data_IF_465590348345
#
_entry.id   IF_465590348345
#
_cell.length_a   1.000
_cell.length_b   1.000
_cell.length_c   1.000
_cell.angle_alpha   90.00
_cell.angle_beta   90.00
_cell.angle_gamma   90.00
#
_symmetry.space_group_name_H-M   'P 1'
#
loop_
_entity.id
_entity.type
_entity.pdbx_description
1 polymer ?
#
# COMPACT_ATOMS: atom_id res chain seq x y z
N UNK A 1 30.01 28.42 4.94
CA UNK A 1 29.25 27.05 5.96
C UNK A 1 29.83 25.67 5.55
N UNK A 2 30.26 25.44 4.25
CA UNK A 2 31.31 24.26 3.68
C UNK A 2 32.83 24.68 4.64
N UNK A 3 33.76 25.01 4.90
CA UNK A 3 34.63 25.25 5.87
C UNK A 3 34.22 24.44 7.00
N UNK A 4 33.18 24.99 7.78
CA UNK A 4 32.72 24.50 8.82
C UNK A 4 32.67 22.89 8.75
N UNK A 5 31.94 22.67 7.70
CA UNK A 5 31.92 21.29 7.11
C UNK A 5 33.08 20.58 6.90
N UNK A 6 33.91 21.07 6.32
CA UNK A 6 35.44 20.05 6.01
C UNK A 6 36.00 19.92 7.54
N UNK A 7 35.75 21.34 8.45
CA UNK A 7 36.48 20.51 9.64
C UNK A 7 35.62 19.63 10.61
N UNK A 8 34.55 19.78 10.96
CA UNK A 8 33.72 18.69 11.42
C UNK A 8 34.35 17.54 10.91
N UNK A 9 34.08 17.22 9.80
CA UNK A 9 34.41 16.14 8.91
C UNK A 9 36.03 15.35 9.25
N UNK A 10 36.34 16.09 9.32
CA UNK A 10 38.26 15.87 9.75
C UNK A 10 38.02 15.41 11.48
N UNK A 11 37.18 16.08 12.47
CA UNK A 11 37.58 15.94 13.38
C UNK A 11 36.11 15.17 14.32
N UNK A 12 35.33 14.94 13.55
CA UNK A 12 34.17 14.18 13.99
C UNK A 12 33.91 13.56 12.65
N UNK A 13 33.78 12.88 11.54
CA UNK A 13 33.32 12.05 10.87
C UNK A 13 32.06 11.34 10.90
N UNK A 14 32.19 10.37 11.94
CA UNK A 14 30.95 9.81 12.80
C UNK A 14 29.59 10.59 12.75
N UNK A 15 29.87 11.22 13.44
CA UNK A 15 28.78 12.52 14.29
C UNK A 15 27.94 13.09 13.14
N UNK A 16 28.84 13.45 11.39
CA UNK A 16 28.52 14.21 10.41
C UNK A 16 27.99 12.90 9.76
N UNK A 17 28.03 11.72 9.48
CA UNK A 17 27.61 10.39 9.13
C UNK A 17 25.75 10.14 9.71
N UNK A 18 26.15 10.10 10.93
CA UNK A 18 24.91 10.11 12.13
C UNK A 18 23.60 10.92 11.39
N UNK A 19 24.23 12.19 11.58
CA UNK A 19 23.31 13.55 11.59
C UNK A 19 22.27 13.31 10.09
N UNK A 20 23.59 13.08 9.04
CA UNK A 20 22.93 12.87 7.34
C UNK A 20 22.17 11.52 7.76
N UNK A 21 22.62 10.42 8.26
CA UNK A 21 21.38 9.29 8.26
C UNK A 21 20.04 9.37 8.75
N UNK A 22 19.93 10.30 10.13
CA UNK A 22 18.82 11.12 10.95
C UNK A 22 18.49 11.79 9.85
N UNK A 23 19.13 12.35 9.29
CA UNK A 23 18.03 13.71 7.89
C UNK A 23 17.49 12.93 7.43
N UNK A 24 18.09 11.93 6.29
CA UNK A 24 17.46 11.23 5.71
C UNK A 24 16.21 10.25 5.87
N UNK A 25 16.54 9.83 6.99
CA UNK A 25 15.37 8.84 8.12
C UNK A 25 13.79 9.87 8.03
N UNK A 26 14.62 11.34 8.38
CA UNK A 26 12.96 11.98 8.57
C UNK A 26 12.30 12.74 7.44
N UNK A 27 13.56 13.00 6.47
CA UNK A 27 13.04 12.87 4.99
C UNK A 27 12.17 11.46 4.20
N UNK A 28 12.49 10.41 4.52
CA UNK A 28 11.97 9.42 4.22
C UNK A 28 10.73 9.01 4.79
N UNK A 29 10.52 9.27 5.82
CA UNK A 29 9.40 9.58 6.92
C UNK A 29 8.17 10.41 6.33
N UNK A 30 8.66 11.66 5.82
CA UNK A 30 7.86 12.32 5.18
C UNK A 30 7.45 12.78 4.03
N UNK A 31 8.36 11.95 3.07
CA UNK A 31 8.22 11.55 1.71
C UNK A 31 6.59 10.26 1.97
N UNK A 32 6.88 9.16 2.75
CA UNK A 32 6.71 8.33 2.60
C UNK A 32 4.91 8.57 3.07
N UNK A 33 4.33 9.44 4.18
CA UNK A 33 3.57 10.19 4.60
C UNK A 33 2.97 10.94 3.28
N UNK A 34 3.54 11.49 2.52
CA UNK A 34 3.03 12.89 1.72
C UNK A 34 2.83 11.58 -0.04
N UNK A 35 3.29 10.56 -0.11
CA UNK A 35 2.94 9.50 -1.13
C UNK A 35 1.61 8.90 -1.19
N UNK A 36 1.54 8.27 0.44
CA UNK A 36 0.49 7.89 0.50
C UNK A 36 -0.86 8.82 1.19
N UNK A 37 -1.05 10.09 1.13
CA UNK A 37 -1.94 11.03 0.90
C UNK A 37 -2.42 10.94 -0.78
N UNK A 38 -1.16 11.41 -1.68
CA UNK A 38 -1.92 11.04 -2.91
C UNK A 38 -2.20 10.26 -3.57
N UNK A 39 -1.94 8.89 -2.96
CA UNK A 39 -2.32 7.98 -3.63
C UNK A 39 -4.33 7.46 -3.23
N UNK A 40 -3.96 7.80 -1.74
CA UNK A 40 -5.30 7.90 -1.40
C UNK A 40 -6.40 8.98 -2.05
N UNK A 41 -5.96 10.34 -2.73
CA UNK A 41 -6.95 11.03 -2.92
C UNK A 41 -6.94 10.51 -4.57
N UNK A 42 -5.93 10.43 -5.53
CA UNK A 42 -5.84 9.82 -6.47
C UNK A 42 -6.67 8.60 -6.95
N UNK A 43 -6.56 7.45 -5.99
CA UNK A 43 -7.62 6.37 -5.80
C UNK A 43 -9.02 6.65 -5.31
N UNK A 44 -9.40 7.54 -4.73
CA UNK A 44 -10.54 7.54 -4.41
C UNK A 44 -11.26 8.78 -5.55
N UNK A 45 -10.57 9.43 -6.25
CA UNK A 45 -11.40 10.30 -7.19
C UNK A 45 -11.68 9.11 -8.32
N UNK A 46 -10.88 8.05 -8.56
CA UNK A 46 -10.83 6.64 -9.41
C UNK A 46 -12.29 5.74 -9.19
N UNK A 47 -12.70 6.02 -7.72
CA UNK A 47 -13.71 4.96 -7.23
C UNK A 47 -15.03 5.83 -7.64
N UNK A 48 -14.94 7.33 -7.90
CA UNK A 48 -15.78 8.27 -8.53
C UNK A 48 -17.07 7.85 -9.12
N UNK A 49 -18.24 7.13 -8.43
CA UNK A 49 -19.03 6.19 -9.04
C UNK A 49 -19.32 4.81 -8.73
N UNK A 50 -18.12 5.06 -7.48
CA UNK A 50 -18.53 3.32 -6.70
C UNK A 50 -19.77 3.47 -5.93
N UNK A 51 -20.55 2.03 -5.72
CA UNK A 51 -22.06 1.56 -5.29
C UNK A 51 -21.52 1.33 -4.18
N UNK A 52 -20.19 1.13 -3.37
CA UNK A 52 -19.94 0.74 -2.38
C UNK A 52 -19.78 2.05 -1.39
N UNK A 53 -20.38 2.21 -0.03
CA UNK A 53 -19.93 3.17 1.01
C UNK A 53 -18.13 2.94 0.82
N UNK A 54 -18.50 3.81 1.61
CA UNK A 54 -16.54 3.72 2.34
C UNK A 54 -16.53 2.53 3.77
N UNK A 55 -17.24 2.61 4.27
CA UNK A 55 -17.28 1.39 5.50
C UNK A 55 -17.62 0.03 4.99
N UNK A 56 -17.87 0.12 3.88
CA UNK A 56 -18.08 -1.25 2.81
C UNK A 56 -17.00 -1.66 1.85
N UNK A 57 -16.67 -0.76 1.54
CA UNK A 57 -15.00 -0.90 1.21
C UNK A 57 -14.00 -0.89 1.61
N UNK A 58 -14.25 -0.48 2.81
CA UNK A 58 -12.58 -0.46 4.26
C UNK A 58 -13.39 -1.91 4.51
N UNK A 59 -14.44 -2.70 4.76
CA UNK A 59 -14.57 -3.96 5.47
C UNK A 59 -14.33 -5.14 4.42
N UNK A 60 -14.25 -4.72 2.85
CA UNK A 60 -13.95 -5.54 2.04
C UNK A 60 -12.58 -5.37 1.78
N UNK A 61 -11.53 -4.14 2.26
CA UNK A 61 -10.41 -4.17 2.33
C UNK A 61 -9.74 -4.94 3.38
N UNK A 62 -10.41 -4.61 4.17
CA UNK A 62 -10.02 -6.09 5.74
C UNK A 62 -10.48 -7.20 5.39
N UNK A 63 -11.29 -7.30 5.04
CA UNK A 63 -11.52 -9.20 3.82
C UNK A 63 -10.19 -9.47 3.54
N UNK A 64 -9.74 -8.71 2.72
CA UNK A 64 -8.52 -8.75 1.42
C UNK A 64 -7.26 -9.46 2.50
N UNK A 65 -7.35 -8.25 3.15
CA UNK A 65 -6.09 -8.26 3.98
C UNK A 65 -5.96 -9.47 5.10
N UNK A 66 -6.84 -9.88 5.76
CA UNK A 66 -7.01 -10.89 6.46
C UNK A 66 -6.74 -12.20 5.51
N UNK A 67 -7.24 -12.36 4.33
CA UNK A 67 -6.82 -13.33 3.35
C UNK A 67 -5.53 -13.84 2.90
N UNK A 68 -5.26 -12.46 2.82
CA UNK A 68 -3.06 -12.71 1.95
C UNK A 68 -2.24 -12.28 3.44
N UNK A 69 -2.92 -12.31 5.09
CA UNK A 69 -1.73 -12.15 6.15
C UNK A 69 -2.46 -13.66 7.19
N UNK A 70 -3.11 -14.37 6.66
CA UNK A 70 -3.55 -15.43 7.26
C UNK A 70 -2.41 -16.67 7.34
N UNK A 71 -2.36 -17.74 7.94
CA UNK A 71 -1.41 -18.64 7.75
C UNK A 71 -1.56 -19.63 6.60
N UNK A 72 -2.43 -19.31 5.87
CA UNK A 72 -2.60 -19.88 4.29
C UNK A 72 -3.38 -18.76 3.56
N UNK A 73 -3.07 -18.22 2.48
CA UNK A 73 -3.51 -17.29 1.74
C UNK A 73 -5.01 -18.81 0.76
N UNK A 74 -5.90 -17.91 1.29
CA UNK A 74 -7.06 -18.30 0.25
C UNK A 74 -7.34 -17.56 -0.88
N UNK A 75 -7.30 -17.57 -2.09
CA UNK A 75 -6.98 -16.89 -3.13
C UNK A 75 -8.09 -17.25 -3.77
N UNK A 76 -9.21 -18.30 -3.31
CA UNK A 76 -10.65 -18.69 -4.09
C UNK A 76 -11.05 -17.10 -3.56
N UNK A 77 -10.98 -17.04 -1.55
CA UNK A 77 -11.85 -15.70 -1.24
C UNK A 77 -11.70 -14.30 -1.73
N UNK A 78 -10.27 -14.04 -2.26
CA UNK A 78 -10.02 -12.93 -2.72
C UNK A 78 -10.16 -12.58 -4.19
N UNK A 79 -10.60 -14.13 -5.15
CA UNK A 79 -11.40 -13.73 -6.21
C UNK A 79 -12.76 -14.02 -6.21
N UNK A 80 -13.24 -14.24 -5.45
CA UNK A 80 -15.41 -14.22 -5.07
C UNK A 80 -15.47 -12.97 -4.53
N UNK A 81 -14.05 -12.20 -3.95
CA UNK A 81 -14.55 -10.60 -3.41
C UNK A 81 -14.44 -9.61 -4.81
N UNK A 82 -13.34 -10.09 -5.24
CA UNK A 82 -12.87 -8.99 -6.73
C UNK A 82 -13.62 -8.86 -7.94
N UNK A 83 -14.34 -10.64 -8.39
CA UNK A 83 -15.13 -10.99 -9.51
C UNK A 83 -16.40 -9.37 -9.83
N UNK A 84 -17.29 -9.47 -8.51
CA UNK A 84 -18.31 -8.55 -8.36
C UNK A 84 -17.90 -7.28 -8.31
N UNK A 85 -16.69 -6.41 -8.16
CA UNK A 85 -16.22 -5.79 -8.19
C UNK A 85 -16.62 -4.81 -9.64
N UNK A 86 -17.12 -3.47 -9.66
CA UNK A 86 -16.87 -2.35 -11.33
C UNK A 86 -15.41 -1.95 -10.58
N UNK A 87 -15.02 -1.85 -11.93
CA UNK A 87 -13.65 -0.74 -11.70
C UNK A 87 -13.65 0.47 -10.74
N UNK A 88 -14.81 1.52 -10.45
CA UNK A 88 -14.89 1.85 -9.45
C UNK A 88 -14.79 1.51 -8.29
N UNK A 89 -15.71 0.43 -7.95
CA UNK A 89 -15.80 -0.27 -6.68
C UNK A 89 -14.24 -0.39 -5.95
N UNK A 90 -13.44 -1.33 -7.19
CA UNK A 90 -12.12 -1.69 -6.77
C UNK A 90 -11.21 -0.28 -6.90
N UNK A 91 -11.51 0.74 -7.11
CA UNK A 91 -10.53 1.80 -6.86
C UNK A 91 -10.63 1.78 -5.69
N UNK A 92 -12.54 1.91 -5.15
CA UNK A 92 -11.96 2.50 -3.68
C UNK A 92 -12.07 1.90 -2.87
N UNK A 93 -12.06 0.32 -2.86
CA UNK A 93 -11.39 -0.56 -1.83
C UNK A 93 -9.79 -0.72 -1.81
N UNK A 94 -9.27 -0.39 -3.39
CA UNK A 94 -8.04 -0.05 -2.93
C UNK A 94 -7.80 1.39 -2.33
N UNK A 95 -8.49 2.48 -2.65
CA UNK A 95 -8.04 3.93 -1.84
C UNK A 95 -7.98 2.96 -0.15
N UNK A 96 -9.13 2.68 0.23
CA UNK A 96 -9.26 2.41 1.87
C UNK A 96 -8.03 1.13 2.55
N UNK A 97 -7.77 0.69 1.35
CA UNK A 97 -6.58 -0.67 2.00
C UNK A 97 -5.28 -0.08 1.73
N UNK A 98 -5.12 1.22 1.35
CA UNK A 98 -4.21 2.10 1.52
C UNK A 98 -3.74 3.05 2.65
N UNK A 99 -4.99 3.21 3.38
CA UNK A 99 -5.04 3.80 4.44
C UNK A 99 -5.23 2.53 5.43
N UNK A 100 -3.72 2.15 6.06
CA UNK A 100 -4.14 1.40 7.08
C UNK A 100 -4.50 1.43 8.60
N UNK A 101 -5.53 0.98 8.91
CA UNK A 101 -6.20 1.02 9.94
C UNK A 101 -6.67 -0.61 10.54
N UNK A 102 -5.97 -1.76 10.10
CA UNK A 102 -6.05 -2.74 10.52
C UNK A 102 -5.86 -3.50 12.16
N UNK A 103 -6.78 -3.84 12.70
CA UNK A 103 -6.69 -4.19 13.87
C UNK A 103 -5.53 -4.78 14.85
N UNK A 104 -4.64 -3.80 15.41
CA UNK A 104 -3.48 -4.15 15.75
C UNK A 104 -2.63 -5.21 16.46
N UNK A 105 -3.36 -6.37 15.82
CA UNK A 105 -2.81 -7.75 16.51
C UNK A 105 -1.54 -8.06 15.72
N UNK A 106 -1.23 -7.44 14.42
CA UNK A 106 -0.04 -8.52 14.05
C UNK A 106 0.86 -7.43 12.93
N UNK A 107 0.76 -6.33 13.07
CA UNK A 107 1.84 -5.39 11.61
C UNK A 107 3.18 -5.03 12.45
N UNK A 108 3.87 -5.64 11.84
CA UNK A 108 5.28 -5.00 11.31
C UNK A 108 4.86 -3.67 10.87
N UNK A 109 5.10 -2.36 11.88
CA UNK A 109 5.38 -0.78 11.30
C UNK A 109 6.31 -0.82 10.41
N UNK A 110 5.98 -1.13 9.22
CA UNK A 110 6.93 -1.07 8.09
C UNK A 110 7.12 0.29 7.55
N UNK A 111 8.10 0.96 8.50
CA UNK A 111 8.35 2.07 8.27
C UNK A 111 9.24 3.12 6.53
N UNK A 112 9.57 2.08 5.92
CA UNK A 112 10.68 1.99 5.08
C UNK A 112 9.57 2.86 3.16
N UNK A 113 8.68 2.59 3.74
CA UNK A 113 7.63 3.29 2.58
C UNK A 113 7.63 2.04 1.35
N UNK A 114 7.79 1.19 1.34
CA UNK A 114 7.22 0.02 0.15
C UNK A 114 5.67 -0.26 0.65
N UNK A 115 4.93 0.61 0.84
CA UNK A 115 3.59 0.58 0.99
C UNK A 115 2.96 0.32 -0.67
N UNK A 116 3.32 -1.38 -0.77
CA UNK A 116 2.44 -2.38 -1.66
C UNK A 116 0.80 -1.54 -1.71
N UNK A 117 0.60 -1.01 -2.90
CA UNK A 117 -1.01 -0.84 -3.17
C UNK A 117 -1.81 -2.15 -3.61
N UNK A 118 -3.04 -2.29 -3.17
CA UNK A 118 -4.18 -3.53 -3.23
C UNK A 118 -3.32 -4.24 -4.28
N UNK A 119 -3.38 -3.17 -5.29
CA UNK A 119 -3.15 -4.17 -6.87
C UNK A 119 -1.24 -4.84 -7.03
N UNK A 120 -0.70 -4.32 -6.63
CA UNK A 120 0.61 -4.53 -6.64
C UNK A 120 0.69 -6.16 -4.97
N UNK A 121 0.40 -5.69 -4.12
CA UNK A 121 -0.56 -7.19 -3.51
C UNK A 121 -0.64 -8.30 -4.15
N UNK A 122 -2.26 -8.00 -4.82
CA UNK A 122 -2.74 -8.79 -5.38
C UNK A 122 -2.49 -9.63 -6.54
N UNK A 123 -1.04 -8.81 -7.27
CA UNK A 123 -0.47 -9.55 -8.43
C UNK A 123 0.79 -10.69 -7.70
N UNK A 124 1.42 -10.02 -6.46
CA UNK A 124 2.21 -10.92 -5.82
C UNK A 124 1.56 -12.14 -5.18
N UNK A 125 0.57 -12.13 -4.94
CA UNK A 125 -0.25 -13.44 -3.77
C UNK A 125 -0.82 -13.75 -5.01
N UNK A 126 -1.75 -13.70 -5.68
CA UNK A 126 -2.31 -14.80 -6.78
C UNK A 126 -1.85 -14.87 -7.69
N UNK A 127 -1.71 -16.35 -7.73
CA UNK A 127 -1.14 -16.98 -8.88
C UNK A 127 -1.65 -16.84 -10.56
N UNK A 128 -1.36 -17.04 -11.71
CA UNK A 128 -1.52 -16.96 -12.84
C UNK A 128 -2.72 -17.29 -13.33
N UNK A 129 -2.91 -18.38 -12.40
CA UNK A 129 -4.36 -18.90 -12.77
C UNK A 129 -5.68 -18.25 -12.79
N UNK A 130 -5.71 -17.90 -11.38
CA UNK A 130 -6.65 -16.96 -10.44
C UNK A 130 -6.61 -15.54 -11.11
N UNK A 131 -5.37 -14.77 -11.89
CA UNK A 131 -5.07 -14.07 -12.23
C UNK A 131 -5.76 -13.79 -13.86
N UNK A 132 -5.89 -15.02 -14.27
CA UNK A 132 -6.89 -15.34 -15.40
C UNK A 132 -8.27 -15.42 -14.68
N UNK A 133 -8.39 -16.24 -13.99
CA UNK A 133 -9.81 -16.21 -14.09
C UNK A 133 -10.41 -14.76 -13.34
N UNK A 134 -9.78 -14.19 -12.84
CA UNK A 134 -10.61 -12.20 -12.51
C UNK A 134 -10.55 -11.54 -13.78
N UNK A 135 -9.39 -12.34 -14.86
CA UNK A 135 -9.58 -11.17 -16.14
C UNK A 135 -10.22 -11.63 -17.42
N UNK A 136 -10.72 -13.03 -17.05
CA UNK A 136 -11.70 -13.98 -17.87
C UNK A 136 -13.16 -13.27 -17.32
N UNK A 137 -13.17 -12.94 -16.07
CA UNK A 137 -14.89 -12.71 -15.94
C UNK A 137 -14.81 -11.24 -15.59
N UNK A 138 -13.72 -10.75 -15.21
CA UNK A 138 -13.77 -8.83 -15.25
C UNK A 138 -12.30 -8.41 -15.60
N UNK A 139 -12.64 -8.42 -17.04
CA UNK A 139 -11.06 -7.47 -17.68
C UNK A 139 -10.99 -6.35 -17.48
N UNK A 140 -11.66 -5.46 -16.44
CA UNK A 140 -11.20 -4.37 -16.17
C UNK A 140 -10.56 -4.23 -15.20
N UNK A 141 -10.68 -5.17 -14.29
CA UNK A 141 -9.91 -5.21 -13.43
C UNK A 141 -8.45 -4.76 -13.63
N UNK A 142 -7.39 -3.92 -12.51
CA UNK A 142 -5.94 -3.76 -12.91
C UNK A 142 -4.79 -4.97 -12.87
N UNK A 143 -5.56 -5.96 -12.52
CA UNK A 143 -4.68 -7.08 -12.28
C UNK A 143 -4.55 -8.34 -13.39
N UNK A 144 -2.81 -8.66 -13.06
CA UNK A 144 -2.51 -9.32 -14.31
C UNK A 144 -0.99 -9.33 -14.32
#
# INVERSE_FOLDING_TARGET
MLGKIKHLWATNPVLLLVALALLLALVSLVWGTLVKGLSYVRDSARGIGSNLTRDEAQALANSIYQEIHSMFTNEDNIVDALIPLKLADYYKVKAEFGIQRYNATLDEFNFTGEDRNLTEILNLTLDDDDKEKIKGQNPWLPIG
#
